data_IF_877874490526
#
_entry.id   IF_877874490526
#
_cell.length_a   1.000
_cell.length_b   1.000
_cell.length_c   1.000
_cell.angle_alpha   90.00
_cell.angle_beta   90.00
_cell.angle_gamma   90.00
#
_symmetry.space_group_name_H-M   'P 1'
#
loop_
_entity.id
_entity.type
_entity.pdbx_description
1 polymer ?
#
# COMPACT_ATOMS: atom_id res chain seq x y z
N UNK A 1 -1.81 19.66 -2.99
CA UNK A 1 -0.62 19.05 -3.92
C UNK A 1 0.04 17.94 -3.06
N UNK A 2 1.23 18.96 -2.02
CA UNK A 2 2.25 17.98 -1.29
C UNK A 2 1.46 17.13 -0.01
N UNK A 3 0.30 17.35 0.65
CA UNK A 3 -0.64 16.96 1.19
C UNK A 3 -0.93 15.28 0.94
N UNK A 4 -1.40 15.38 -0.56
CA UNK A 4 -1.67 13.78 -0.92
C UNK A 4 -0.56 13.30 -1.17
N UNK A 5 0.35 13.60 -1.16
CA UNK A 5 1.72 12.84 -1.75
C UNK A 5 2.36 12.13 -0.18
N UNK A 6 2.07 13.24 1.06
CA UNK A 6 2.38 12.58 2.27
C UNK A 6 1.22 11.33 2.48
N UNK A 7 0.29 11.56 2.49
CA UNK A 7 -1.15 11.06 3.01
C UNK A 7 -0.21 9.59 1.71
N UNK A 8 -0.27 9.68 1.24
CA UNK A 8 0.14 8.15 -0.13
C UNK A 8 1.17 7.65 0.18
N UNK A 9 2.18 8.48 1.00
CA UNK A 9 3.62 7.78 1.21
C UNK A 9 3.40 7.33 3.00
N UNK A 10 2.19 7.82 3.35
CA UNK A 10 2.20 7.31 4.91
C UNK A 10 1.15 5.59 4.64
N UNK A 11 0.35 6.17 3.72
CA UNK A 11 -0.49 4.64 3.55
C UNK A 11 0.70 3.85 3.11
N UNK A 12 1.19 4.27 2.20
CA UNK A 12 2.20 3.33 1.48
C UNK A 12 3.27 2.76 2.62
N UNK A 13 3.50 3.20 3.64
CA UNK A 13 4.40 2.56 4.33
C UNK A 13 3.59 1.66 5.37
N UNK A 14 2.77 1.78 5.88
CA UNK A 14 1.50 1.24 6.49
C UNK A 14 0.99 0.44 6.19
N UNK A 15 0.71 -0.03 4.56
CA UNK A 15 0.55 -1.34 3.80
C UNK A 15 1.30 -2.23 3.69
N UNK A 16 2.56 -1.43 3.47
CA UNK A 16 3.86 -2.50 3.16
C UNK A 16 4.19 -3.21 4.61
N UNK A 17 4.16 -2.29 5.76
CA UNK A 17 4.38 -3.04 7.32
C UNK A 17 3.26 -4.21 7.65
N UNK A 18 1.95 -3.54 7.29
CA UNK A 18 0.81 -4.60 7.23
C UNK A 18 0.69 -6.00 6.44
N UNK A 19 0.96 -5.59 4.99
CA UNK A 19 1.48 -6.75 4.33
C UNK A 19 2.78 -7.66 4.75
N UNK A 20 3.78 -7.62 5.81
CA UNK A 20 5.12 -7.90 5.86
C UNK A 20 4.17 -8.80 7.32
N UNK A 21 3.92 -7.72 8.16
CA UNK A 21 3.42 -8.94 9.11
C UNK A 21 2.07 -9.85 8.94
N UNK A 22 1.16 -9.96 8.06
CA UNK A 22 0.28 -10.53 7.59
C UNK A 22 0.81 -11.78 6.95
N UNK A 23 2.18 -11.54 6.31
CA UNK A 23 2.81 -12.99 5.22
C UNK A 23 3.80 -13.65 6.39
N UNK A 24 4.15 -13.14 7.13
CA UNK A 24 5.26 -13.65 8.19
C UNK A 24 3.48 -14.67 9.31
N UNK A 25 2.53 -13.83 10.05
CA UNK A 25 1.73 -15.03 10.44
C UNK A 25 1.30 -15.79 9.64
N UNK A 26 1.23 -15.70 8.09
CA UNK A 26 0.94 -17.13 7.34
C UNK A 26 1.63 -18.47 7.21
N UNK A 27 2.92 -17.51 6.97
CA UNK A 27 4.63 -18.59 6.99
C UNK A 27 4.31 -19.39 8.03
N UNK A 28 4.00 -18.74 9.50
CA UNK A 28 3.83 -19.62 10.57
C UNK A 28 2.54 -20.80 10.82
N UNK A 29 1.82 -20.35 10.38
CA UNK A 29 0.58 -20.48 10.79
C UNK A 29 0.08 -21.98 9.64
N UNK A 30 0.80 -21.88 8.35
CA UNK A 30 0.83 -22.81 6.97
C UNK A 30 1.61 -23.99 7.51
N UNK A 31 2.50 -23.45 7.83
CA UNK A 31 4.06 -24.35 7.74
C UNK A 31 4.64 -25.26 6.39
N UNK A 32 4.03 -24.88 5.31
CA UNK A 32 4.20 -25.82 4.50
C UNK A 32 5.71 -25.64 3.56
N UNK A 33 6.06 -26.84 3.52
CA UNK A 33 7.24 -27.29 2.76
C UNK A 33 7.64 -26.17 1.47
N UNK A 34 8.58 -26.05 1.06
CA UNK A 34 8.99 -25.35 0.17
C UNK A 34 9.36 -26.77 -0.92
N UNK A 35 9.26 -25.80 -2.23
CA UNK A 35 9.77 -27.14 -3.60
C UNK A 35 11.25 -28.12 -3.47
N UNK A 36 12.28 -27.12 -2.86
CA UNK A 36 13.72 -27.29 -2.50
C UNK A 36 13.87 -28.17 -0.90
N UNK A 37 12.54 -28.55 -0.29
CA UNK A 37 12.79 -29.22 0.66
C UNK A 37 14.07 -30.31 1.16
N UNK A 38 13.44 -31.45 -0.19
CA UNK A 38 14.31 -32.75 0.27
C UNK A 38 15.72 -32.33 -0.08
N UNK A 39 16.27 -31.69 -0.80
CA UNK A 39 17.79 -31.34 -0.85
C UNK A 39 18.40 -30.64 0.21
N UNK A 40 17.90 -29.63 0.98
CA UNK A 40 18.15 -28.90 2.41
C UNK A 40 17.75 -30.07 3.65
N UNK A 41 16.70 -31.06 4.03
CA UNK A 41 16.69 -32.03 4.62
C UNK A 41 17.37 -33.19 4.58
N UNK A 42 17.61 -33.73 3.29
CA UNK A 42 18.42 -34.98 3.04
C UNK A 42 17.85 -35.79 4.21
N UNK A 43 16.64 -36.33 4.55
CA UNK A 43 16.05 -37.21 5.03
C UNK A 43 16.93 -38.72 5.26
N UNK A 44 17.15 -39.33 6.20
CA UNK A 44 17.51 -40.54 5.96
C UNK A 44 16.54 -41.99 5.61
N UNK A 45 16.58 -42.24 4.62
CA UNK A 45 15.47 -42.88 4.00
C UNK A 45 16.07 -44.85 4.87
N UNK A 46 16.81 -45.02 5.14
CA UNK A 46 16.98 -45.94 5.52
C UNK A 46 16.34 -46.11 7.08
N UNK A 47 15.89 -45.42 7.76
CA UNK A 47 15.07 -45.92 9.16
C UNK A 47 13.98 -45.21 8.58
N UNK A 48 12.95 -45.46 7.63
CA UNK A 48 12.01 -44.51 7.34
C UNK A 48 11.27 -46.11 6.69
N UNK A 49 9.99 -46.43 6.97
CA UNK A 49 9.18 -47.33 6.49
C UNK A 49 8.51 -46.92 5.24
N UNK A 50 9.05 -47.31 4.04
CA UNK A 50 8.35 -46.70 2.90
C UNK A 50 7.08 -47.01 2.28
N UNK A 51 6.38 -47.50 3.58
CA UNK A 51 4.62 -47.59 3.23
C UNK A 51 3.71 -46.90 3.56
N UNK A 52 3.41 -45.46 3.19
CA UNK A 52 3.27 -44.20 3.98
C UNK A 52 3.50 -43.35 3.61
N UNK A 53 2.52 -42.20 4.23
CA UNK A 53 2.76 -40.50 5.33
C UNK A 53 3.73 -40.84 5.90
N UNK A 54 4.91 -39.97 6.01
CA UNK A 54 6.10 -40.11 6.58
C UNK A 54 5.57 -38.71 7.69
N UNK A 55 4.89 -38.83 8.91
CA UNK A 55 5.14 -37.60 9.83
C UNK A 55 6.54 -36.84 10.42
N UNK A 56 7.23 -38.14 10.76
CA UNK A 56 8.29 -37.72 11.62
C UNK A 56 9.50 -38.24 11.02
N UNK A 57 10.31 -37.44 10.44
CA UNK A 57 11.62 -37.38 9.87
C UNK A 57 12.65 -36.82 10.65
N UNK A 58 14.05 -37.16 10.38
CA UNK A 58 15.24 -36.81 10.89
C UNK A 58 16.11 -35.87 9.60
N UNK A 59 16.44 -35.32 9.66
CA UNK A 59 17.01 -34.18 8.73
C UNK A 59 18.58 -34.05 8.89
N UNK A 60 19.36 -34.73 8.24
CA UNK A 60 20.66 -34.65 7.79
C UNK A 60 21.63 -33.55 7.18
N UNK A 61 20.89 -32.37 6.93
CA UNK A 61 21.14 -31.72 5.90
C UNK A 61 22.13 -30.79 7.57
N UNK A 62 23.11 -30.05 7.20
CA UNK A 62 24.14 -29.22 7.90
C UNK A 62 23.68 -27.80 7.72
N UNK A 63 22.91 -26.81 6.86
CA UNK A 63 22.40 -25.95 6.76
C UNK A 63 21.02 -25.41 7.76
N UNK A 64 21.23 -24.82 8.82
CA UNK A 64 20.53 -24.65 9.84
C UNK A 64 19.97 -23.55 9.73
N UNK A 65 20.05 -22.22 8.56
CA UNK A 65 19.17 -21.42 8.54
C UNK A 65 17.99 -22.19 7.38
N UNK A 66 18.51 -22.65 6.52
CA UNK A 66 17.79 -23.72 5.22
C UNK A 66 16.97 -24.15 6.06
N UNK A 67 16.94 -25.14 6.92
CA UNK A 67 16.42 -26.06 7.33
C UNK A 67 15.09 -25.53 8.23
N UNK A 68 15.25 -24.28 8.91
CA UNK A 68 14.22 -23.57 9.82
C UNK A 68 13.65 -22.90 8.59
N UNK A 69 13.97 -22.64 7.65
CA UNK A 69 12.84 -22.06 6.23
C UNK A 69 12.54 -23.01 5.43
N UNK A 70 12.42 -24.25 5.80
CA UNK A 70 12.34 -25.26 4.63
C UNK A 70 10.86 -25.06 4.65
N UNK A 71 9.90 -25.26 6.07
CA UNK A 71 8.27 -25.17 5.71
C UNK A 71 7.71 -23.50 5.84
N UNK A 72 8.38 -22.68 5.65
CA UNK A 72 7.75 -21.50 5.34
C UNK A 72 7.61 -21.00 3.95
N UNK A 73 6.89 -21.57 3.34
CA UNK A 73 6.50 -21.34 1.90
C UNK A 73 5.52 -20.75 1.64
N UNK A 74 4.57 -20.55 2.44
CA UNK A 74 3.19 -19.87 1.86
C UNK A 74 2.92 -19.20 3.24
N UNK A 75 2.83 -17.74 2.93
CA UNK A 75 2.38 -17.04 1.40
C UNK A 75 4.12 -16.14 0.92
N UNK A 76 3.99 -16.06 -0.11
CA UNK A 76 5.74 -15.56 -0.65
C UNK A 76 5.36 -14.29 -0.37
N UNK A 77 6.73 -13.86 0.84
CA UNK A 77 6.49 -12.29 0.57
C UNK A 77 6.85 -11.21 0.05
N UNK A 78 7.67 -11.86 -1.29
CA UNK A 78 8.40 -10.92 -2.05
C UNK A 78 7.55 -10.48 -2.94
N UNK A 79 6.29 -11.60 -3.18
CA UNK A 79 5.63 -11.23 -4.24
C UNK A 79 4.48 -10.42 -3.62
N UNK A 80 4.37 -10.44 -2.03
CA UNK A 80 3.26 -9.63 -1.19
C UNK A 80 3.55 -8.09 -1.40
N UNK A 81 5.03 -8.10 -1.27
CA UNK A 81 5.61 -6.62 -1.00
C UNK A 81 5.25 -5.92 -2.18
N UNK A 82 5.90 -6.89 -3.57
CA UNK A 82 6.20 -6.24 -4.68
C UNK A 82 4.92 -5.96 -4.97
N UNK A 83 3.69 -6.37 -5.01
CA UNK A 83 2.34 -6.26 -5.55
C UNK A 83 1.62 -5.06 -4.35
N UNK A 84 2.14 -4.71 -3.23
CA UNK A 84 1.72 -3.89 -3.08
C UNK A 84 2.90 -2.64 -3.20
N UNK A 85 3.77 -3.00 -3.79
CA UNK A 85 4.59 -1.64 -4.22
C UNK A 85 4.03 -1.07 -5.61
N UNK A 86 3.99 -2.18 -6.34
CA UNK A 86 3.59 -1.74 -7.96
C UNK A 86 2.44 -1.02 -7.75
N UNK A 87 1.38 -1.78 -7.23
CA UNK A 87 -0.08 -0.66 -7.12
C UNK A 87 -0.15 1.04 -6.51
N UNK A 88 0.92 0.90 -5.42
CA UNK A 88 1.28 2.06 -5.22
C UNK A 88 1.92 3.23 -5.92
N UNK A 89 3.00 2.76 -7.27
CA UNK A 89 3.75 3.67 -7.96
C UNK A 89 2.54 3.55 -8.79
N UNK A 90 2.08 2.61 -9.53
CA UNK A 90 1.13 3.39 -10.64
C UNK A 90 0.70 4.06 -10.46
N UNK A 91 -0.48 4.49 -9.37
CA UNK A 91 -1.37 5.04 -8.96
C UNK A 91 -0.19 6.63 -8.86
N UNK A 92 0.87 6.54 -8.26
CA UNK A 92 1.34 7.56 -8.49
C UNK A 92 1.75 8.40 -9.48
N UNK A 93 2.63 7.47 -10.21
CA UNK A 93 2.58 7.40 -11.72
C UNK A 93 1.03 8.11 -12.21
N UNK A 94 -0.20 7.38 -12.39
CA UNK A 94 -1.14 8.06 -12.80
C UNK A 94 -1.35 9.30 -12.09
N UNK A 95 -1.41 9.69 -10.94
CA UNK A 95 -1.60 11.31 -10.21
C UNK A 95 -0.22 11.80 -10.96
N UNK A 96 0.33 11.97 -10.96
CA UNK A 96 1.64 12.81 -11.50
C UNK A 96 2.67 13.03 -12.45
N UNK A 97 2.02 12.12 -13.63
CA UNK A 97 2.84 12.21 -14.69
C UNK A 97 1.89 12.43 -15.55
N UNK A 98 1.82 13.77 -15.61
CA UNK A 98 0.75 14.45 -16.18
C UNK A 98 2.08 15.01 -17.86
N UNK A 99 1.94 14.37 -18.86
CA UNK A 99 2.73 15.40 -19.85
C UNK A 99 1.74 15.15 -21.29
N UNK A 100 1.56 16.60 -21.53
CA UNK A 100 0.80 16.81 -22.61
C UNK A 100 1.53 16.65 -23.43
N UNK A 101 3.09 16.62 -24.26
CA UNK A 101 3.60 16.55 -25.41
C UNK A 101 4.00 14.85 -25.51
N UNK A 102 3.66 14.17 -24.59
CA UNK A 102 4.10 12.40 -24.63
C UNK A 102 2.87 11.77 -24.13
N UNK A 103 1.77 11.69 -24.06
CA UNK A 103 0.87 10.82 -23.39
C UNK A 103 0.99 9.48 -23.22
N UNK A 104 1.35 9.01 -24.44
CA UNK A 104 1.94 7.30 -24.26
C UNK A 104 3.59 6.96 -23.18
N UNK A 105 3.90 7.67 -22.94
CA UNK A 105 5.25 7.71 -21.93
C UNK A 105 4.12 7.12 -20.49
N UNK A 106 3.38 7.74 -20.35
CA UNK A 106 2.80 7.17 -19.00
C UNK A 106 2.23 5.72 -18.56
N UNK A 107 1.29 5.12 -19.68
CA UNK A 107 0.91 4.11 -20.04
C UNK A 107 2.33 2.85 -19.91
N UNK A 108 3.10 3.50 -20.65
CA UNK A 108 4.59 2.61 -20.94
C UNK A 108 5.02 2.33 -20.26
N UNK A 109 5.11 3.36 -19.12
CA UNK A 109 6.07 3.55 -18.11
C UNK A 109 5.06 2.62 -16.80
N UNK A 110 3.99 2.66 -16.70
CA UNK A 110 2.74 1.84 -15.78
C UNK A 110 3.29 -0.01 -16.30
N UNK A 111 3.27 0.26 -17.41
CA UNK A 111 3.06 -1.28 -17.85
C UNK A 111 4.37 -1.96 -17.34
N UNK A 112 5.66 -1.05 -17.52
CA UNK A 112 6.97 -1.97 -17.91
C UNK A 112 7.14 -1.82 -15.88
N UNK A 113 6.61 -1.15 -15.50
CA UNK A 113 6.56 -0.98 -13.75
C UNK A 113 6.19 -2.70 -13.24
N UNK A 114 4.69 -2.93 -13.90
CA UNK A 114 3.82 -3.93 -13.86
C UNK A 114 4.63 -5.54 -14.41
N UNK A 115 5.19 -5.27 -15.60
CA UNK A 115 6.05 -5.91 -15.74
C UNK A 115 7.47 -6.77 -15.08
N UNK A 116 7.89 -5.92 -14.21
CA UNK A 116 9.38 -5.69 -13.45
C UNK A 116 8.68 -6.14 -12.59
N UNK A 117 7.36 -6.10 -11.42
CA UNK A 117 6.50 -6.98 -10.43
C UNK A 117 6.30 -8.56 -10.67
N UNK A 118 5.77 -8.25 -11.91
CA UNK A 118 5.46 -9.51 -12.51
C UNK A 118 7.02 -10.77 -12.72
N UNK A 119 8.18 -10.67 -13.41
CA UNK A 119 9.45 -10.67 -12.82
C UNK A 119 9.64 -10.76 -12.20
N UNK A 120 9.49 -10.39 -10.63
CA UNK A 120 9.80 -10.80 -9.29
C UNK A 120 9.25 -11.57 -8.97
N UNK A 121 7.85 -12.03 -9.18
CA UNK A 121 7.29 -12.75 -8.90
C UNK A 121 7.65 -14.17 -9.92
N UNK A 122 7.86 -14.41 -10.90
CA UNK A 122 8.05 -15.40 -11.88
C UNK A 122 9.77 -16.11 -10.97
N UNK A 123 10.19 -15.04 -10.64
CA UNK A 123 11.63 -15.21 -9.81
C UNK A 123 11.66 -16.40 -9.10
N UNK A 124 10.47 -16.41 -7.87
CA UNK A 124 10.56 -17.21 -6.95
C UNK A 124 10.06 -18.06 -7.50
N UNK A 125 9.31 -18.60 -8.28
CA UNK A 125 9.26 -19.95 -9.03
C UNK A 125 10.49 -20.40 -9.67
N UNK A 126 10.85 -19.64 -10.46
CA UNK A 126 12.49 -20.15 -11.22
C UNK A 126 13.83 -20.50 -9.85
N UNK A 127 13.75 -20.24 -8.80
CA UNK A 127 14.20 -20.32 -7.71
C UNK A 127 14.10 -21.27 -6.80
N UNK A 128 12.70 -22.08 -7.62
CA UNK A 128 12.71 -23.32 -6.74
C UNK A 128 12.22 -22.83 -4.92
N UNK A 129 11.63 -21.61 -4.40
CA UNK A 129 11.45 -20.92 -3.44
C UNK A 129 9.88 -21.45 -3.10
N UNK A 130 9.06 -21.15 -3.99
CA UNK A 130 7.55 -21.11 -3.58
C UNK A 130 7.09 -21.77 -5.11
N UNK A 131 5.87 -22.19 -4.44
CA UNK A 131 4.90 -23.18 -5.28
C UNK A 131 4.18 -21.88 -5.99
N UNK A 132 3.95 -22.33 -6.98
CA UNK A 132 3.13 -20.88 -7.96
C UNK A 132 1.39 -20.41 -7.07
N UNK A 133 0.99 -21.40 -6.19
CA UNK A 133 -0.33 -20.91 -5.37
C UNK A 133 0.05 -20.44 -4.30
N UNK A 134 1.68 -20.45 -3.89
CA UNK A 134 2.51 -19.22 -2.86
C UNK A 134 2.42 -17.90 -3.46
N UNK A 135 2.66 -18.14 -4.55
CA UNK A 135 2.74 -16.48 -5.05
C UNK A 135 1.52 -15.49 -5.63
N UNK A 136 0.61 -16.69 -6.03
CA UNK A 136 -1.05 -16.12 -5.93
C UNK A 136 -1.34 -15.60 -4.91
N UNK A 137 -1.13 -16.41 -3.85
CA UNK A 137 -1.67 -15.58 -2.70
C UNK A 137 -0.83 -14.88 -2.00
N UNK A 138 0.26 -14.16 -2.40
CA UNK A 138 1.00 -13.05 -1.75
C UNK A 138 0.79 -12.24 -2.88
N UNK A 139 0.55 -12.46 -4.00
CA UNK A 139 -0.02 -11.11 -4.87
C UNK A 139 -1.32 -10.60 -4.50
N UNK A 140 -2.49 -11.57 -3.89
CA UNK A 140 -3.77 -11.53 -3.60
C UNK A 140 -3.92 -10.27 -2.18
N UNK A 141 -2.89 -11.25 -1.64
CA UNK A 141 -2.68 -10.43 -0.14
C UNK A 141 -2.21 -9.28 -0.09
N UNK A 142 -1.11 -9.09 -1.16
CA UNK A 142 -0.75 -7.52 -1.23
C UNK A 142 -1.75 -6.55 -1.92
N UNK A 143 -2.76 -6.94 -2.89
CA UNK A 143 -3.56 -6.31 -3.58
C UNK A 143 -4.49 -5.59 -3.27
N UNK A 144 -5.10 -6.85 -2.17
CA UNK A 144 -6.18 -6.51 -1.14
C UNK A 144 -5.93 -5.44 -0.01
N UNK A 145 -4.70 -5.98 1.03
CA UNK A 145 -3.98 -4.57 1.46
C UNK A 145 -4.32 -3.14 0.70
N UNK A 146 -3.33 -3.21 0.03
CA UNK A 146 -3.21 -2.19 -0.70
C UNK A 146 -4.95 -1.51 -1.22
N UNK A 147 -5.66 -2.03 -1.66
CA UNK A 147 -7.22 -1.99 -1.96
C UNK A 147 -7.92 -1.11 -0.91
N UNK A 148 -7.61 -2.24 0.19
CA UNK A 148 -8.46 -2.07 1.22
C UNK A 148 -8.15 -0.65 1.99
N UNK A 149 -6.69 -0.35 1.67
CA UNK A 149 -6.03 1.09 2.45
C UNK A 149 -6.33 2.23 1.75
N UNK A 150 -6.41 1.96 0.08
CA UNK A 150 -7.14 3.13 -0.52
C UNK A 150 -8.07 3.93 -0.67
N UNK A 151 -8.75 2.61 -0.42
CA UNK A 151 -10.26 2.99 -0.58
C UNK A 151 -10.87 3.43 0.92
N UNK A 152 -10.16 3.22 1.93
CA UNK A 152 -9.86 3.96 3.25
C UNK A 152 -9.91 5.43 2.99
N UNK A 153 -8.43 5.14 2.62
CA UNK A 153 -8.31 6.63 2.42
C UNK A 153 -9.19 7.20 1.56
N UNK A 154 -9.58 7.05 0.16
CA UNK A 154 -10.10 7.79 -0.56
C UNK A 154 -11.91 8.10 0.20
N UNK A 155 -12.38 7.37 0.98
CA UNK A 155 -13.11 7.52 1.63
C UNK A 155 -13.10 8.81 2.79
N UNK A 156 -11.90 8.73 3.83
CA UNK A 156 -11.43 9.40 4.77
C UNK A 156 -11.10 11.09 4.22
N UNK A 157 -10.85 10.59 3.07
CA UNK A 157 -10.13 12.02 2.56
C UNK A 157 -11.42 13.16 1.80
N UNK A 158 -12.54 12.08 1.50
CA UNK A 158 -13.72 12.50 0.60
C UNK A 158 -14.99 13.34 2.07
N UNK A 159 -15.11 12.36 3.01
CA UNK A 159 -15.44 13.01 3.94
C UNK A 159 -14.58 14.04 5.03
N UNK A 160 -13.59 14.28 5.17
CA UNK A 160 -12.94 15.40 5.45
C UNK A 160 -13.00 16.68 4.65
N UNK A 161 -13.30 16.35 3.20
CA UNK A 161 -13.69 17.62 2.60
C UNK A 161 -15.02 18.20 2.46
N UNK A 162 -16.23 17.08 3.01
CA UNK A 162 -17.24 17.32 3.51
C UNK A 162 -17.66 18.52 4.37
N UNK A 163 -16.81 17.87 5.66
CA UNK A 163 -17.08 18.25 6.43
C UNK A 163 -16.35 19.56 7.00
N UNK A 164 -15.14 19.87 5.86
CA UNK A 164 -15.20 21.36 6.20
C UNK A 164 -15.68 21.88 5.16
N UNK A 165 -16.11 21.54 4.07
CA UNK A 165 -16.46 22.40 3.32
C UNK A 165 -18.24 22.64 4.29
N UNK A 166 -19.11 21.68 4.97
CA UNK A 166 -20.05 22.11 5.86
C UNK A 166 -20.03 23.16 6.85
N UNK A 167 -18.66 22.81 7.53
CA UNK A 167 -18.42 24.04 8.28
C UNK A 167 -18.40 25.57 7.56
N UNK A 168 -17.52 25.30 7.26
CA UNK A 168 -17.44 27.04 5.60
C UNK A 168 -18.64 27.26 5.46
N UNK A 169 -19.66 26.34 5.39
CA UNK A 169 -21.34 26.91 4.93
C UNK A 169 -22.03 27.49 6.15
N UNK A 170 -21.59 26.47 7.28
CA UNK A 170 -22.35 27.39 8.37
C UNK A 170 -21.35 28.18 9.23
N UNK A 171 -20.37 28.70 8.80
CA UNK A 171 -19.65 29.96 9.08
C UNK A 171 -20.14 30.90 8.31
N UNK A 172 -20.51 30.84 6.96
CA UNK A 172 -21.13 31.44 5.55
C UNK A 172 -22.14 32.30 6.11
N UNK A 173 -23.20 31.23 6.89
CA UNK A 173 -24.38 31.29 7.32
C UNK A 173 -24.75 31.73 8.38
N UNK A 174 -23.28 32.15 9.67
CA UNK A 174 -23.58 33.16 10.86
C UNK A 174 -22.98 33.81 10.60
N UNK A 175 -22.06 34.64 9.34
CA UNK A 175 -21.66 35.19 9.00
C UNK A 175 -22.82 36.69 8.17
N UNK A 176 -23.77 35.97 7.17
CA UNK A 176 -25.15 36.51 6.72
C UNK A 176 -25.82 36.77 7.82
N UNK A 177 -26.14 36.07 8.56
CA UNK A 177 -27.18 36.02 9.84
C UNK A 177 -26.75 37.43 10.67
N UNK A 178 -25.71 37.58 11.16
CA UNK A 178 -24.81 39.04 11.36
C UNK A 178 -25.73 40.45 10.77
N UNK A 179 -24.68 39.65 9.43
CA UNK A 179 -24.91 41.10 8.67
C UNK A 179 -26.46 41.23 8.08
N UNK A 180 -27.31 40.45 8.28
CA UNK A 180 -29.10 40.67 8.35
C UNK A 180 -29.52 41.35 9.62
N UNK A 181 -29.24 40.85 11.02
CA UNK A 181 -29.62 41.79 11.92
C UNK A 181 -28.90 43.00 12.64
N UNK A 182 -27.53 43.36 11.72
CA UNK A 182 -27.32 44.58 11.39
C UNK A 182 -26.81 45.58 10.07
N UNK A 183 -27.68 45.74 9.57
CA UNK A 183 -27.48 46.38 7.96
C UNK A 183 -26.29 47.57 8.15
N UNK A 184 -26.31 48.47 9.52
CA UNK A 184 -25.41 49.28 9.71
C UNK A 184 -23.92 48.40 10.05
N UNK A 185 -23.80 47.96 10.40
CA UNK A 185 -22.07 47.15 10.62
C UNK A 185 -21.64 46.59 9.37
N UNK A 186 -22.05 46.16 8.47
CA UNK A 186 -21.53 46.05 7.27
C UNK A 186 -20.72 47.42 6.55
N UNK A 187 -21.68 48.31 6.64
CA UNK A 187 -21.32 49.87 6.03
C UNK A 187 -20.18 50.48 6.79
N UNK A 188 -20.13 49.98 8.45
CA UNK A 188 -18.92 50.48 9.30
C UNK A 188 -17.77 50.00 8.72
N UNK A 189 -17.71 48.26 8.65
CA UNK A 189 -16.73 47.71 8.02
C UNK A 189 -15.97 47.90 6.60
N UNK A 190 -16.64 48.42 5.90
CA UNK A 190 -16.47 48.82 4.58
C UNK A 190 -15.66 50.27 4.69
N UNK A 191 -16.37 51.08 5.65
CA UNK A 191 -15.40 52.66 5.70
C UNK A 191 -14.29 52.44 6.51
N UNK A 192 -14.01 51.73 6.96
CA UNK A 192 -13.12 51.22 7.93
C UNK A 192 -11.79 50.65 7.55
N UNK A 193 -12.38 49.62 6.47
CA UNK A 193 -11.11 49.51 5.35
C UNK A 193 -10.69 50.21 4.85
N UNK A 194 -11.83 51.27 3.96
CA UNK A 194 -11.37 52.50 3.26
C UNK A 194 -10.35 53.43 3.90
N UNK A 195 -10.62 53.63 5.23
CA UNK A 195 -9.95 54.62 5.85
C UNK A 195 -8.17 53.84 5.97
N UNK A 196 -8.39 52.41 6.47
CA UNK A 196 -7.04 52.00 6.66
C UNK A 196 -6.11 51.95 5.01
N UNK A 197 -6.82 51.79 4.31
CA UNK A 197 -6.19 51.60 2.63
C UNK A 197 -5.50 53.16 2.55
N UNK A 198 -6.41 54.15 3.00
CA UNK A 198 -5.98 55.34 2.44
C UNK A 198 -5.14 55.64 3.60
N UNK A 199 -4.95 55.11 4.63
CA UNK A 199 -3.67 55.52 6.04
C UNK A 199 -2.78 54.36 5.33
N UNK A 200 -2.42 53.76 4.90
CA UNK A 200 -1.21 52.76 4.37
C UNK A 200 -0.78 53.32 3.13
N UNK A 201 -1.46 54.30 2.47
CA UNK A 201 -1.53 54.81 1.15
C UNK A 201 -1.13 56.52 1.50
N UNK A 202 -0.46 56.64 2.45
CA UNK A 202 -0.07 57.91 2.95
C UNK A 202 1.34 57.79 3.45
N UNK A 203 1.79 56.46 4.00
CA UNK A 203 3.51 56.26 4.18
C UNK A 203 4.12 56.27 2.95
#
# INVERSE_FOLDING_TARGET
MAVWVYNLVTIYLISLGLTSILTSVFKIAVGRPRPHFLDVCQPNITLVNCTGFINEYSCQGTRTRALHDMNLSFVSGHSSVTAVTVAYVVLYLQKRLKLACAPMLRPVLQTAIICFGLYVAISRFTDNKHHVTDIIGGVILGAGTALTLLCHQHICVQSGEFLVWAIALEMKKADISKTIKNPNAFKMRQVTALIMEKSLKRR
#
